data_IF_147527859044
#
_entry.id   IF_147527859044
#
_cell.length_a   1.000
_cell.length_b   1.000
_cell.length_c   1.000
_cell.angle_alpha   90.00
_cell.angle_beta   90.00
_cell.angle_gamma   90.00
#
_symmetry.space_group_name_H-M   'P 1'
#
loop_
_entity.id
_entity.type
_entity.pdbx_description
1 polymer ?
#
# COMPACT_ATOMS: atom_id res chain seq x y z
N UNK A 1 -12.19 -1.49 1.93
CA UNK A 1 -12.38 -2.30 1.08
C UNK A 1 -13.55 -2.57 0.17
N UNK A 2 -13.62 -2.66 -1.13
CA UNK A 2 -14.97 -2.60 -2.10
C UNK A 2 -14.98 -3.85 -3.02
N UNK A 3 -16.36 -4.97 -2.69
CA UNK A 3 -15.85 -6.11 -3.55
C UNK A 3 -16.28 -6.13 -4.96
N UNK A 4 -16.09 -6.11 -5.80
CA UNK A 4 -16.66 -6.07 -7.15
C UNK A 4 -16.79 -7.37 -7.90
N UNK A 5 -17.50 -8.53 -6.77
CA UNK A 5 -18.43 -8.89 -7.37
C UNK A 5 -18.34 -10.22 -8.37
N UNK A 6 -16.74 -10.50 -8.49
CA UNK A 6 -16.03 -10.95 -9.27
C UNK A 6 -14.89 -12.16 -8.88
N UNK A 7 -14.93 -12.15 -7.59
CA UNK A 7 -14.03 -13.12 -6.62
C UNK A 7 -13.11 -12.12 -6.67
N UNK A 8 -12.72 -10.66 -6.83
CA UNK A 8 -11.61 -9.60 -6.67
C UNK A 8 -12.29 -8.42 -5.75
N UNK A 9 -11.32 -7.80 -4.63
CA UNK A 9 -11.69 -6.71 -4.01
C UNK A 9 -10.35 -5.98 -3.89
N UNK A 10 -10.86 -4.80 -4.49
CA UNK A 10 -10.54 -3.71 -4.32
C UNK A 10 -10.06 -2.56 -2.52
N UNK A 11 -8.86 -2.54 -2.47
CA UNK A 11 -8.30 -1.74 -1.07
C UNK A 11 -7.66 -0.68 -1.58
N UNK A 12 -7.72 0.56 -1.39
CA UNK A 12 -7.55 2.21 -1.23
C UNK A 12 -7.06 2.50 0.20
N UNK A 13 -5.70 2.77 -0.17
CA UNK A 13 -5.17 3.72 1.36
C UNK A 13 -4.53 5.37 0.57
N UNK A 14 -5.52 5.89 1.41
CA UNK A 14 -5.01 7.88 0.92
C UNK A 14 -4.60 8.62 2.08
N UNK A 15 -3.68 9.03 1.11
CA UNK A 15 -2.81 10.23 2.84
C UNK A 15 -2.56 11.73 2.23
N UNK A 16 -3.03 12.06 3.22
CA UNK A 16 -3.24 14.00 3.06
C UNK A 16 -2.27 14.40 3.98
N UNK A 17 -1.49 15.06 3.21
CA UNK A 17 -0.62 16.05 4.31
C UNK A 17 -0.53 17.33 3.96
N UNK A 18 -0.30 18.40 4.55
CA UNK A 18 0.53 19.95 4.28
C UNK A 18 1.16 19.91 3.48
N UNK A 19 2.07 19.14 3.04
CA UNK A 19 3.11 19.56 2.21
C UNK A 19 3.90 17.91 1.75
N UNK A 20 4.58 17.97 0.66
CA UNK A 20 5.13 16.82 0.66
C UNK A 20 6.67 16.32 1.24
N UNK A 21 7.21 17.38 2.25
CA UNK A 21 8.13 17.29 3.18
C UNK A 21 7.30 16.34 4.27
N UNK A 22 6.14 16.74 4.72
CA UNK A 22 5.50 15.89 5.73
C UNK A 22 5.22 14.42 5.23
N UNK A 23 4.85 14.99 3.56
CA UNK A 23 4.29 12.84 2.96
C UNK A 23 6.30 12.08 3.49
N UNK A 24 7.45 12.74 2.88
CA UNK A 24 8.26 12.11 3.38
C UNK A 24 8.74 11.64 4.66
N UNK A 25 8.37 12.36 5.29
CA UNK A 25 8.98 11.98 6.84
C UNK A 25 8.23 10.89 7.32
N UNK A 26 6.87 11.31 6.79
CA UNK A 26 5.83 10.23 7.63
C UNK A 26 6.26 8.65 7.01
N UNK A 27 6.57 8.61 5.76
CA UNK A 27 6.86 7.78 4.54
C UNK A 27 8.30 6.92 5.42
N UNK A 28 9.10 7.80 5.66
CA UNK A 28 10.01 7.33 6.55
C UNK A 28 10.33 6.88 7.86
N UNK A 29 8.99 7.19 8.64
CA UNK A 29 8.97 6.60 10.05
C UNK A 29 8.45 5.62 9.75
N UNK A 30 7.70 5.17 9.15
CA UNK A 30 6.62 3.82 8.58
C UNK A 30 7.74 3.03 8.21
N UNK A 31 8.81 3.13 6.90
CA UNK A 31 10.15 2.83 6.63
C UNK A 31 11.21 2.25 7.34
N UNK A 32 10.99 2.50 8.41
CA UNK A 32 11.81 2.75 9.92
C UNK A 32 11.72 1.55 10.69
N UNK A 33 10.44 1.49 10.88
CA UNK A 33 9.86 0.55 11.57
C UNK A 33 10.00 -1.07 12.02
N UNK A 34 11.16 -1.04 12.22
CA UNK A 34 11.59 -2.57 11.98
C UNK A 34 10.28 -3.68 12.64
N UNK A 35 9.64 -3.57 13.42
CA UNK A 35 8.25 -4.50 14.06
C UNK A 35 7.61 -4.45 12.70
N UNK A 36 7.20 -3.61 11.97
CA UNK A 36 6.33 -3.72 10.92
C UNK A 36 7.01 -3.89 10.19
N UNK A 37 8.07 -3.50 9.39
CA UNK A 37 8.46 -4.45 8.05
C UNK A 37 9.05 -5.93 8.53
N UNK A 38 9.28 -6.31 9.51
CA UNK A 38 9.42 -7.54 10.15
C UNK A 38 7.88 -8.33 10.24
N UNK A 39 7.32 -7.98 10.21
CA UNK A 39 5.85 -8.53 9.63
C UNK A 39 5.20 -8.33 8.47
N UNK A 40 5.45 -7.39 7.65
CA UNK A 40 5.74 -7.51 6.62
C UNK A 40 5.91 -8.55 5.49
N UNK A 41 7.55 -8.91 5.81
CA UNK A 41 8.39 -9.74 5.19
C UNK A 41 7.84 -11.05 5.65
N UNK A 42 7.53 -11.55 7.34
CA UNK A 42 7.28 -12.48 7.87
C UNK A 42 5.95 -13.01 6.92
N UNK A 43 5.16 -12.43 6.65
CA UNK A 43 3.62 -12.10 5.95
C UNK A 43 3.93 -12.81 4.41
N UNK A 44 4.68 -12.31 3.80
CA UNK A 44 5.01 -12.99 2.79
C UNK A 44 5.67 -13.98 2.17
N UNK A 45 6.88 -14.45 2.88
CA UNK A 45 7.09 -15.34 3.39
C UNK A 45 6.64 -16.75 3.69
N UNK A 46 5.30 -16.47 4.82
CA UNK A 46 4.32 -17.69 4.67
C UNK A 46 3.11 -17.76 3.47
N UNK A 47 3.49 -16.68 2.49
CA UNK A 47 2.24 -16.89 1.00
C UNK A 47 3.04 -17.69 0.34
N UNK A 48 4.21 -18.02 0.41
CA UNK A 48 4.99 -18.26 -1.11
C UNK A 48 6.05 -17.14 -1.56
N UNK A 49 6.52 -16.02 -0.78
CA UNK A 49 7.34 -15.62 -1.33
C UNK A 49 6.22 -13.72 -1.91
N UNK A 50 7.22 -12.56 -1.72
CA UNK A 50 6.22 -11.65 -2.43
C UNK A 50 6.11 -11.92 -3.67
N UNK A 51 7.03 -12.27 -4.75
CA UNK A 51 6.65 -12.41 -6.59
C UNK A 51 5.75 -13.47 -6.61
N UNK A 52 5.91 -14.76 -5.60
CA UNK A 52 4.51 -15.54 -6.09
C UNK A 52 2.97 -14.58 -5.65
N UNK A 53 3.06 -14.05 -4.63
CA UNK A 53 1.60 -13.13 -4.03
C UNK A 53 1.85 -11.84 -5.07
N UNK A 54 2.56 -10.95 -5.52
CA UNK A 54 2.76 -10.39 -6.86
C UNK A 54 1.63 -10.43 -7.91
N UNK A 55 1.87 -11.81 -8.44
CA UNK A 55 1.44 -12.59 -9.44
C UNK A 55 0.39 -13.19 -9.71
N UNK A 56 -0.36 -13.94 -7.96
CA UNK A 56 -1.49 -14.66 -7.97
C UNK A 56 -2.19 -14.09 -7.63
N UNK A 57 -1.87 -12.79 -6.82
CA UNK A 57 -3.12 -12.19 -5.41
C UNK A 57 -3.35 -10.67 -5.94
N UNK A 58 -2.25 -10.07 -6.91
CA UNK A 58 -2.33 -8.63 -7.36
C UNK A 58 -2.43 -8.70 -8.87
N UNK A 59 -4.21 -8.42 -8.73
CA UNK A 59 -4.60 -8.37 -10.02
C UNK A 59 -3.88 -6.74 -10.64
N UNK A 60 -4.40 -5.81 -10.06
CA UNK A 60 -4.12 -4.56 -10.53
C UNK A 60 -3.07 -3.75 -9.67
N UNK A 61 -2.48 -2.93 -9.49
CA UNK A 61 -1.90 -2.16 -8.50
C UNK A 61 -1.90 -0.32 -9.15
N UNK A 62 -1.83 0.71 -8.21
CA UNK A 62 -1.93 1.88 -8.68
C UNK A 62 -1.07 2.82 -7.28
N UNK A 63 -0.18 3.84 -8.44
CA UNK A 63 0.07 4.91 -6.89
C UNK A 63 -0.13 6.51 -7.59
N UNK A 64 -1.05 6.85 -7.03
CA UNK A 64 -1.70 8.00 -7.97
C UNK A 64 -1.24 9.37 -7.40
N UNK A 65 -1.11 10.01 -7.18
CA UNK A 65 -1.33 11.36 -6.41
C UNK A 65 -2.49 12.37 -6.93
N UNK A 66 -3.25 12.83 -5.86
CA UNK A 66 -4.87 12.92 -5.97
C UNK A 66 -4.30 14.62 -5.68
N UNK A 67 -4.64 15.36 -6.45
CA UNK A 67 -4.69 16.70 -5.80
C UNK A 67 -6.15 17.77 -6.05
N UNK A 68 -6.70 18.39 -4.94
CA UNK A 68 -7.52 19.42 -5.16
C UNK A 68 -7.89 20.21 -6.24
N UNK A 69 -8.55 19.82 -7.10
CA UNK A 69 -8.87 21.30 -8.27
C UNK A 69 -10.16 22.40 -7.85
N UNK A 70 -10.67 21.93 -6.95
CA UNK A 70 -12.10 22.87 -6.37
C UNK A 70 -11.72 24.06 -5.75
N UNK A 71 -11.18 25.34 -6.15
CA UNK A 71 -10.75 26.66 -5.19
C UNK A 71 -11.77 27.46 -4.71
#
# INVERSE_FOLDING_TARGET
MKDNKNGTSEVFAIWEYDSYEQYNEIESKIRSDERHIKGIHEWYENHGGKEYVLQEYIVEMKNEELVCTVK
#
